data_IF_497484809006
#
_entry.id   IF_497484809006
#
_cell.length_a   1.000
_cell.length_b   1.000
_cell.length_c   1.000
_cell.angle_alpha   90.00
_cell.angle_beta   90.00
_cell.angle_gamma   90.00
#
_symmetry.space_group_name_H-M   'P 1'
#
loop_
_entity.id
_entity.type
_entity.pdbx_description
1 polymer ?
#
# COMPACT_ATOMS: atom_id res chain seq x y z
N UNK A 1 1.57 -31.02 4.38
CA UNK A 1 3.05 -31.30 4.00
C UNK A 1 3.00 -30.00 3.50
N UNK A 2 4.79 -29.32 3.71
CA UNK A 2 4.79 -28.05 3.35
C UNK A 2 6.09 -28.78 2.38
N UNK A 3 5.66 -27.40 1.39
CA UNK A 3 6.07 -27.09 -0.11
C UNK A 3 7.56 -26.04 0.08
N UNK A 4 8.71 -26.32 0.08
CA UNK A 4 9.80 -24.67 -0.16
C UNK A 4 9.69 -24.33 -1.28
N UNK A 5 9.85 -22.98 -0.68
CA UNK A 5 10.47 -22.21 -2.43
C UNK A 5 11.69 -21.64 -2.13
N UNK A 6 12.53 -21.19 -3.16
CA UNK A 6 13.61 -20.61 -2.96
C UNK A 6 13.17 -19.34 -3.57
N UNK A 7 13.34 -17.99 -2.62
CA UNK A 7 12.91 -16.68 -3.15
C UNK A 7 14.49 -15.81 -3.59
N UNK A 8 15.11 -15.02 -3.96
CA UNK A 8 16.20 -14.01 -3.75
C UNK A 8 15.92 -13.34 -2.64
N UNK A 9 16.80 -12.94 -1.91
CA UNK A 9 17.42 -12.13 -0.93
C UNK A 9 16.65 -10.82 -1.20
N UNK A 10 16.62 -9.85 -2.08
CA UNK A 10 15.74 -8.92 -2.23
C UNK A 10 13.68 -8.92 -1.66
N UNK A 11 13.49 -10.40 -2.30
CA UNK A 11 11.94 -11.02 -2.22
C UNK A 11 11.82 -11.29 -0.57
N UNK A 12 13.05 -11.94 0.01
CA UNK A 12 12.75 -12.19 1.27
C UNK A 12 12.98 -10.50 2.30
N UNK A 13 13.60 -9.88 2.19
CA UNK A 13 13.70 -8.75 3.00
C UNK A 13 12.45 -7.79 2.38
N UNK A 14 11.76 -8.15 1.28
CA UNK A 14 10.66 -7.18 1.08
C UNK A 14 10.36 -7.58 1.93
N UNK A 15 9.37 -9.36 1.86
CA UNK A 15 8.61 -9.94 2.86
C UNK A 15 8.83 -9.91 3.98
N UNK A 16 10.00 -9.73 4.58
CA UNK A 16 9.99 -9.38 5.84
C UNK A 16 9.46 -7.85 6.54
N UNK A 17 9.80 -7.16 5.77
CA UNK A 17 9.09 -5.45 6.49
C UNK A 17 7.64 -5.72 5.97
N UNK A 18 6.69 -6.68 5.56
CA UNK A 18 5.73 -6.53 5.55
C UNK A 18 5.05 -7.92 6.75
N UNK A 19 5.78 -8.19 7.53
CA UNK A 19 5.28 -9.18 8.45
C UNK A 19 5.24 -8.49 9.84
N UNK A 20 3.95 -9.17 10.06
CA UNK A 20 3.33 -8.59 11.33
C UNK A 20 4.06 -9.68 12.29
N UNK A 21 3.84 -9.02 13.93
CA UNK A 21 4.42 -9.45 15.04
C UNK A 21 3.75 -10.80 15.28
N UNK A 22 4.46 -11.87 14.91
CA UNK A 22 3.40 -13.23 15.16
C UNK A 22 3.16 -14.19 14.46
N UNK A 23 3.28 -13.10 13.17
CA UNK A 23 2.60 -13.64 11.41
C UNK A 23 4.06 -14.64 10.76
N UNK A 24 3.29 -15.51 9.84
CA UNK A 24 4.29 -16.47 9.40
C UNK A 24 4.44 -15.60 7.65
N UNK A 25 5.55 -15.96 7.27
CA UNK A 25 6.05 -15.71 5.78
C UNK A 25 4.74 -16.52 4.77
N UNK A 26 4.24 -17.42 5.38
CA UNK A 26 3.06 -17.98 4.57
C UNK A 26 2.13 -17.07 4.38
N UNK A 27 1.69 -16.66 5.82
CA UNK A 27 0.57 -16.10 6.21
C UNK A 27 0.75 -14.46 5.42
N UNK A 28 1.96 -13.75 5.44
CA UNK A 28 2.10 -12.47 4.51
C UNK A 28 1.45 -13.19 3.31
N UNK A 29 1.85 -14.18 2.70
CA UNK A 29 2.03 -14.40 0.81
C UNK A 29 0.46 -14.64 0.94
N UNK A 30 -0.75 -15.16 1.56
CA UNK A 30 -2.02 -15.32 1.87
C UNK A 30 -2.63 -13.62 1.89
N UNK A 31 -2.39 -13.23 3.02
CA UNK A 31 -2.64 -11.99 3.00
C UNK A 31 -2.73 -11.16 1.97
N UNK A 32 -1.70 -10.96 1.55
CA UNK A 32 -1.22 -10.01 0.70
C UNK A 32 -2.16 -10.39 -1.25
N UNK A 33 -2.03 -11.73 -1.46
CA UNK A 33 -2.94 -12.77 -2.43
C UNK A 33 -4.38 -11.99 -2.17
N UNK A 34 -4.70 -12.76 -0.74
CA UNK A 34 -6.37 -12.34 -0.63
C UNK A 34 -7.04 -10.87 -0.72
N UNK A 35 -5.83 -9.78 -0.57
CA UNK A 35 -6.50 -8.50 -0.95
C UNK A 35 -6.01 -8.07 -2.46
N UNK A 36 -6.33 -8.89 -3.40
CA UNK A 36 -6.15 -8.80 -4.97
C UNK A 36 -5.03 -7.95 -5.23
N UNK A 37 -4.04 -7.71 -4.27
CA UNK A 37 -3.41 -6.69 -4.78
C UNK A 37 -1.68 -7.25 -5.49
N UNK A 38 -1.33 -6.49 -6.49
CA UNK A 38 -0.69 -7.22 -7.43
C UNK A 38 0.78 -6.85 -6.48
N UNK A 39 1.84 -8.26 -6.58
CA UNK A 39 2.81 -7.66 -6.01
C UNK A 39 3.94 -6.74 -5.89
N UNK A 40 3.85 -5.87 -7.08
CA UNK A 40 4.35 -4.85 -7.95
C UNK A 40 3.57 -3.73 -7.34
N UNK A 41 2.62 -3.53 -6.65
CA UNK A 41 1.52 -2.66 -5.87
C UNK A 41 2.37 -1.58 -4.79
N UNK A 42 3.60 -3.16 -3.88
CA UNK A 42 4.59 -2.88 -3.15
C UNK A 42 5.38 -2.78 -3.75
N UNK A 43 5.88 -2.20 -4.75
CA UNK A 43 7.55 -1.60 -5.13
C UNK A 43 6.92 0.11 -5.28
N UNK A 44 7.24 0.50 -4.17
CA UNK A 44 7.13 2.12 -4.00
C UNK A 44 6.75 2.31 -2.91
N UNK A 45 5.59 1.71 -1.64
CA UNK A 45 5.03 1.99 -0.79
C UNK A 45 5.54 1.88 0.87
N UNK A 46 6.00 2.89 0.85
CA UNK A 46 6.99 2.54 1.99
C UNK A 46 5.57 3.87 3.42
N UNK A 47 5.23 2.71 4.25
CA UNK A 47 5.39 3.02 5.67
C UNK A 47 4.19 4.44 5.63
N UNK A 48 2.94 3.97 5.50
CA UNK A 48 1.88 5.15 6.10
C UNK A 48 1.32 5.15 7.23
N UNK A 49 1.15 5.45 8.16
CA UNK A 49 0.33 4.84 9.36
C UNK A 49 -0.65 5.83 9.45
N UNK A 50 -1.69 5.17 9.88
CA UNK A 50 -2.99 5.47 10.11
C UNK A 50 -3.30 7.63 10.23
N UNK A 51 -2.41 7.78 10.83
CA UNK A 51 -2.23 9.29 11.20
C UNK A 51 -1.44 10.12 10.08
N UNK A 52 -0.74 9.48 9.59
CA UNK A 52 -0.17 9.86 8.11
C UNK A 52 -0.94 10.17 6.93
N UNK A 53 -2.24 9.33 6.60
CA UNK A 53 -2.63 8.84 6.25
C UNK A 53 -4.46 10.07 6.53
N UNK A 54 -4.57 9.94 7.49
CA UNK A 54 -5.50 11.19 7.88
C UNK A 54 -4.94 12.36 7.22
N UNK A 55 -3.60 13.07 7.37
CA UNK A 55 -3.28 14.15 6.48
C UNK A 55 -3.35 13.84 5.37
N UNK A 56 -3.04 13.34 4.68
CA UNK A 56 -2.78 13.44 3.25
C UNK A 56 -4.58 13.32 2.85
N UNK A 57 -5.03 12.33 3.18
CA UNK A 57 -7.13 13.22 2.85
C UNK A 57 -7.16 14.22 3.17
N UNK A 58 -6.77 14.92 4.40
CA UNK A 58 -7.43 16.49 4.29
C UNK A 58 -6.37 17.34 3.88
N UNK A 59 -5.47 17.38 2.88
CA UNK A 59 -4.55 18.04 1.91
C UNK A 59 -5.40 17.62 0.78
N UNK A 60 -5.88 16.54 0.53
CA UNK A 60 -6.38 15.75 -1.14
C UNK A 60 -7.87 16.31 -0.80
N UNK A 61 -8.73 16.86 0.37
CA UNK A 61 -9.84 17.79 0.13
C UNK A 61 -10.26 18.82 -0.38
N UNK A 62 -9.02 20.03 -0.11
CA UNK A 62 -8.66 21.22 -0.14
C UNK A 62 -7.92 21.46 -1.30
N UNK A 63 -7.25 20.74 -2.30
CA UNK A 63 -7.17 20.18 -3.56
C UNK A 63 -8.57 20.41 -4.42
N UNK A 64 -8.94 19.08 -3.97
CA UNK A 64 -9.97 18.34 -4.51
C UNK A 64 -11.06 19.78 -4.67
N UNK A 65 -11.47 20.62 -4.07
CA UNK A 65 -12.36 21.13 -3.55
C UNK A 65 -12.35 22.77 -4.45
N UNK A 66 -11.09 23.07 -4.55
CA UNK A 66 -10.31 24.14 -5.26
C UNK A 66 -10.04 23.68 -6.96
N UNK A 67 -9.63 22.50 -7.10
CA UNK A 67 -10.04 21.78 -9.03
C UNK A 67 -11.36 21.91 -9.09
N UNK A 68 -12.52 22.00 -8.27
CA UNK A 68 -13.84 22.04 -8.47
C UNK A 68 -14.24 23.35 -8.62
N UNK A 69 -13.43 24.11 -7.59
CA UNK A 69 -13.92 26.07 -8.54
C UNK A 69 -13.64 26.20 -9.50
N UNK A 70 -12.14 25.79 -9.69
CA UNK A 70 -11.40 26.34 -10.83
C UNK A 70 -12.36 25.52 -12.07
N UNK A 71 -12.64 24.35 -12.03
CA UNK A 71 -13.70 23.73 -13.08
C UNK A 71 -14.99 24.52 -13.37
N UNK A 72 -15.41 24.95 -12.38
CA UNK A 72 -16.66 25.99 -12.52
C UNK A 72 -16.31 27.31 -13.35
N UNK A 73 -15.15 27.81 -12.79
CA UNK A 73 -15.00 28.96 -13.49
C UNK A 73 -14.24 29.23 -14.82
N UNK A 74 -13.84 27.82 -15.64
CA UNK A 74 -13.56 27.34 -16.56
C UNK A 74 -15.03 26.77 -17.98
N UNK A 75 -15.82 26.83 -17.00
CA UNK A 75 -16.80 25.88 -17.93
C UNK A 75 -18.28 27.20 -18.26
N UNK A 76 -17.81 28.94 -17.79
CA UNK A 76 -18.47 29.52 -18.63
C UNK A 76 -17.48 30.52 -19.59
#
# INVERSE_FOLDING_TARGET
>A
MAKNIAVSDEVYELLSRFKLPGESFSDVIKRVIKLGSKLMDLAGKKTITKEQWALVNNQYKIVKESEIERKKRLSF
#
